data_IF_410331127872
#
_entry.id   IF_410331127872
#
_cell.length_a   1.000
_cell.length_b   1.000
_cell.length_c   1.000
_cell.angle_alpha   90.00
_cell.angle_beta   90.00
_cell.angle_gamma   90.00
#
_symmetry.space_group_name_H-M   'P 1'
#
loop_
_entity.id
_entity.type
_entity.pdbx_description
1 polymer ?
#
# COMPACT_ATOMS: atom_id res chain seq x y z
N UNK A 1 33.03 -27.57 -8.95
CA UNK A 1 31.25 -28.07 -8.45
C UNK A 1 30.95 -26.49 -9.07
N UNK A 2 30.15 -26.64 -9.77
CA UNK A 2 28.87 -25.82 -10.08
C UNK A 2 27.77 -25.95 -9.04
N UNK A 3 27.92 -24.73 -8.31
CA UNK A 3 26.36 -24.33 -7.48
C UNK A 3 25.74 -23.65 -7.91
N UNK A 4 24.95 -24.80 -8.35
CA UNK A 4 23.84 -24.59 -8.98
C UNK A 4 22.40 -23.87 -7.92
N UNK A 5 22.41 -22.74 -8.13
CA UNK A 5 21.35 -21.86 -7.46
C UNK A 5 19.35 -22.79 -7.95
N UNK A 6 18.94 -22.51 -6.36
CA UNK A 6 17.59 -22.80 -6.39
C UNK A 6 16.71 -21.87 -7.84
N UNK A 7 16.32 -22.06 -8.48
CA UNK A 7 15.22 -21.54 -8.93
C UNK A 7 14.47 -20.86 -8.44
N UNK A 8 13.41 -19.97 -7.99
CA UNK A 8 12.34 -19.69 -7.00
C UNK A 8 11.40 -19.97 -8.10
N UNK A 9 10.38 -20.96 -6.82
CA UNK A 9 8.99 -21.03 -8.10
C UNK A 9 8.08 -20.03 -8.24
N UNK A 10 7.68 -19.75 -9.50
CA UNK A 10 7.03 -18.86 -10.34
C UNK A 10 5.59 -19.09 -9.61
N UNK A 11 5.19 -18.10 -8.51
CA UNK A 11 4.08 -18.25 -7.97
C UNK A 11 2.62 -17.61 -9.33
N UNK A 12 1.98 -18.34 -9.17
CA UNK A 12 0.91 -18.15 -10.41
C UNK A 12 0.40 -16.90 -9.77
N UNK A 13 0.89 -15.57 -11.01
CA UNK A 13 0.48 -14.61 -10.51
C UNK A 13 -1.01 -14.26 -10.30
N UNK A 14 -1.36 -13.75 -9.72
CA UNK A 14 -2.87 -13.51 -8.53
C UNK A 14 -4.12 -13.08 -9.47
N UNK A 15 -4.03 -14.40 -10.77
CA UNK A 15 -5.20 -14.00 -11.74
C UNK A 15 -6.74 -13.98 -10.98
N UNK A 16 -6.96 -12.59 -10.08
CA UNK A 16 -7.99 -12.23 -9.34
C UNK A 16 -7.38 -11.28 -8.59
N UNK A 17 -6.23 -9.91 -8.41
CA UNK A 17 -6.41 -8.79 -8.59
C UNK A 17 -7.53 -8.00 -9.52
N UNK A 18 -8.72 -7.62 -9.00
CA UNK A 18 -9.41 -6.64 -10.10
C UNK A 18 -8.26 -5.49 -10.23
N UNK A 19 -8.41 -5.16 -11.62
CA UNK A 19 -7.56 -4.28 -11.97
C UNK A 19 -7.76 -3.19 -10.83
N UNK A 20 -7.63 -2.91 -10.01
CA UNK A 20 -7.31 -1.18 -8.89
C UNK A 20 -6.52 -0.64 -10.39
N UNK A 21 -7.51 0.10 -11.66
CA UNK A 21 -7.25 0.99 -12.44
C UNK A 21 -6.77 1.93 -11.51
N UNK A 22 -5.51 2.64 -11.55
CA UNK A 22 -4.67 3.26 -10.50
C UNK A 22 -5.62 4.71 -10.64
N UNK A 23 -6.33 4.75 -9.60
CA UNK A 23 -6.82 5.51 -8.47
C UNK A 23 -6.00 5.59 -7.31
N UNK A 24 -5.13 6.29 -7.51
CA UNK A 24 -4.60 6.39 -6.03
C UNK A 24 -5.48 7.09 -5.23
N UNK A 25 -6.12 5.83 -4.33
CA UNK A 25 -7.13 5.83 -3.66
C UNK A 25 -6.36 6.21 -2.13
N UNK A 26 -6.23 7.71 -2.30
CA UNK A 26 -5.25 7.52 -0.68
C UNK A 26 -6.18 7.64 0.37
N UNK A 27 -6.13 6.93 0.83
CA UNK A 27 -7.32 6.48 2.39
C UNK A 27 -7.36 7.89 3.19
N UNK A 28 -6.95 8.74 3.23
CA UNK A 28 -7.36 9.81 3.65
C UNK A 28 -8.57 10.90 3.28
N UNK A 29 -8.71 10.38 1.89
CA UNK A 29 -9.95 10.99 0.84
C UNK A 29 -11.17 9.77 0.58
N UNK A 30 -12.36 10.56 0.96
CA UNK A 30 -13.88 9.44 0.68
C UNK A 30 -14.67 10.80 -0.58
N UNK A 31 -14.89 10.09 -1.57
CA UNK A 31 -16.28 10.80 -2.44
C UNK A 31 -17.64 10.88 -2.05
N UNK A 32 -17.88 12.28 -1.80
CA UNK A 32 -19.46 12.42 -1.31
C UNK A 32 -19.94 13.35 -2.63
N UNK A 33 -21.01 13.18 -3.09
CA UNK A 33 -21.87 13.48 -3.70
C UNK A 33 -20.26 13.85 -4.66
N UNK A 34 -19.91 13.09 -5.27
CA UNK A 34 -19.05 12.35 -6.59
C UNK A 34 -17.57 13.68 -6.13
N UNK A 35 -17.54 14.83 -5.48
CA UNK A 35 -16.39 15.54 -5.04
C UNK A 35 -15.59 14.77 -3.77
N UNK A 36 -14.05 14.90 -4.07
CA UNK A 36 -12.98 13.86 -3.13
C UNK A 36 -13.37 14.78 -2.13
N UNK A 37 -13.38 14.64 -0.74
CA UNK A 37 -13.19 15.27 0.39
C UNK A 37 -12.27 14.83 1.10
N UNK A 38 -11.96 14.91 2.15
CA UNK A 38 -11.17 14.24 3.40
C UNK A 38 -12.05 13.80 4.71
N UNK A 39 -11.83 12.49 4.91
CA UNK A 39 -12.62 11.43 5.42
C UNK A 39 -12.81 12.13 6.59
N UNK A 40 -13.84 11.96 7.07
CA UNK A 40 -13.91 13.01 8.62
C UNK A 40 -14.25 11.99 10.39
N UNK A 41 -13.94 10.53 9.38
CA UNK A 41 -13.37 9.49 10.56
C UNK A 41 -12.07 9.45 10.38
N UNK A 42 -10.95 9.90 9.29
CA UNK A 42 -9.59 10.02 9.09
C UNK A 42 -9.07 10.60 10.06
N UNK A 43 -8.20 9.92 11.50
CA UNK A 43 -7.46 10.53 12.28
C UNK A 43 -6.31 11.19 11.77
N UNK A 44 -6.37 12.51 11.96
CA UNK A 44 -4.71 13.02 11.16
C UNK A 44 -3.71 13.12 12.22
N UNK A 45 -4.06 12.57 13.28
CA UNK A 45 -2.76 11.81 14.00
C UNK A 45 -2.33 10.56 13.99
N UNK A 46 -3.10 10.14 13.11
CA UNK A 46 -3.12 8.27 12.99
C UNK A 46 -1.75 8.32 12.01
N UNK A 47 -0.79 8.90 12.30
CA UNK A 47 0.79 8.56 11.82
C UNK A 47 1.32 9.46 11.17
N UNK A 48 2.01 10.44 11.43
CA UNK A 48 3.05 11.54 10.69
C UNK A 48 4.27 10.65 10.00
N UNK A 49 3.87 10.94 8.77
CA UNK A 49 5.26 10.38 8.02
C UNK A 49 6.25 10.64 8.18
N UNK A 50 6.82 11.38 9.54
CA UNK A 50 8.23 11.05 10.08
C UNK A 50 8.43 9.29 10.82
N UNK A 51 6.77 9.13 11.28
CA UNK A 51 6.77 7.99 12.29
C UNK A 51 6.98 6.86 10.84
N UNK A 52 6.10 7.53 10.24
CA UNK A 52 5.42 5.96 8.84
C UNK A 52 7.75 5.65 8.60
N UNK A 53 8.38 6.50 8.55
CA UNK A 53 10.05 6.33 7.63
C UNK A 53 10.56 5.52 9.18
N UNK A 54 10.18 6.33 10.19
CA UNK A 54 10.90 5.46 11.24
C UNK A 54 10.38 4.21 11.28
N UNK A 55 9.01 3.90 10.98
CA UNK A 55 8.78 2.33 11.33
C UNK A 55 9.63 1.47 9.96
N UNK A 56 9.27 2.30 8.51
CA UNK A 56 9.75 1.77 7.53
C UNK A 56 11.37 1.16 7.54
N UNK A 57 12.19 2.30 8.59
CA UNK A 57 13.49 2.05 8.73
C UNK A 57 14.04 1.09 9.32
N UNK A 58 12.43 0.41 10.26
CA UNK A 58 13.27 -0.76 11.50
C UNK A 58 13.15 -0.33 12.44
N UNK A 59 13.42 1.41 12.99
CA UNK A 59 13.18 2.02 13.99
C UNK A 59 12.80 1.40 14.89
N UNK A 60 12.79 0.91 16.27
CA UNK A 60 12.46 0.80 18.00
C UNK A 60 12.41 1.84 18.74
#
# INVERSE_FOLDING_TARGET
MSNQMPVPPILPGRDGDPETDGADLDPTVVEVDGEEKLDPDANPDEVDSAEADRLASGGE
#
